data_IF_976173959700
#
_entry.id   IF_976173959700
#
_cell.length_a   1.000
_cell.length_b   1.000
_cell.length_c   1.000
_cell.angle_alpha   90.00
_cell.angle_beta   90.00
_cell.angle_gamma   90.00
#
_symmetry.space_group_name_H-M   'P 1'
#
loop_
_entity.id
_entity.type
_entity.pdbx_description
1 polymer ?
#
# COMPACT_ATOMS: atom_id res chain seq x y z
N UNK A 1 -12.90 12.56 7.80
CA UNK A 1 -11.94 12.03 7.23
C UNK A 1 -10.90 12.08 7.70
N UNK A 2 -9.99 10.38 7.56
CA UNK A 2 -8.77 9.90 7.81
C UNK A 2 -8.04 10.28 6.49
N UNK A 3 -6.63 10.86 6.57
CA UNK A 3 -5.72 11.44 5.70
C UNK A 3 -4.91 10.00 5.17
N UNK A 4 -5.87 8.62 5.40
CA UNK A 4 -4.93 7.86 4.56
C UNK A 4 -6.30 6.34 4.20
N UNK A 5 -5.77 5.33 3.56
CA UNK A 5 -6.57 5.02 3.50
C UNK A 5 -5.86 2.74 4.04
N UNK A 6 -6.91 2.24 4.76
CA UNK A 6 -6.42 1.18 5.57
C UNK A 6 -7.80 -0.44 4.09
N UNK A 7 -6.56 -0.60 3.64
CA UNK A 7 -6.75 -1.62 3.00
C UNK A 7 -7.01 -3.14 3.06
N UNK A 8 -6.76 -4.17 2.86
CA UNK A 8 -6.64 -5.93 2.98
C UNK A 8 -6.02 -6.34 1.87
N UNK A 9 -4.74 -6.75 1.77
CA UNK A 9 -3.62 -7.49 1.14
C UNK A 9 -4.64 -8.24 0.43
N UNK A 10 -3.93 -8.54 -1.27
CA UNK A 10 -4.97 -9.70 -2.06
C UNK A 10 -4.11 -10.74 -1.53
N UNK A 11 -5.06 -11.49 -1.84
CA UNK A 11 -4.70 -13.45 -2.34
C UNK A 11 -4.21 -14.03 -0.92
N UNK A 12 -4.31 -13.11 0.40
CA UNK A 12 -4.18 -13.53 1.56
C UNK A 12 -2.49 -13.27 1.76
N UNK A 13 -1.93 -13.02 1.20
CA UNK A 13 -0.86 -12.19 1.09
C UNK A 13 -0.35 -11.17 2.80
N UNK A 14 0.91 -11.82 3.33
CA UNK A 14 1.21 -11.34 4.67
C UNK A 14 1.39 -9.78 4.21
N UNK A 15 1.12 -9.02 5.66
CA UNK A 15 1.73 -7.04 4.93
C UNK A 15 2.80 -7.08 4.69
N UNK A 16 3.45 -7.56 5.80
CA UNK A 16 5.09 -7.61 4.90
C UNK A 16 5.87 -7.75 3.62
N UNK A 17 5.02 -9.05 2.69
CA UNK A 17 5.47 -9.76 1.76
C UNK A 17 4.31 -8.62 0.96
N UNK A 18 3.32 -7.77 0.87
CA UNK A 18 2.85 -6.93 0.30
C UNK A 18 3.55 -5.36 0.16
N UNK A 19 3.94 -5.11 1.19
CA UNK A 19 4.88 -4.09 1.52
C UNK A 19 6.21 -4.32 0.48
N UNK A 20 6.81 -5.61 0.27
CA UNK A 20 8.16 -5.97 -0.40
C UNK A 20 7.87 -5.85 -1.98
N UNK A 21 7.17 -6.29 -2.37
CA UNK A 21 5.90 -6.46 -3.63
C UNK A 21 5.69 -5.09 -4.50
N UNK A 22 5.16 -4.44 -3.10
CA UNK A 22 4.82 -2.81 -3.85
C UNK A 22 6.38 -2.22 -3.92
N UNK A 23 6.78 -1.88 -2.94
CA UNK A 23 8.12 -1.05 -2.93
C UNK A 23 9.18 -1.73 -4.48
N UNK A 24 8.86 -2.92 -4.46
CA UNK A 24 10.09 -3.33 -5.61
C UNK A 24 9.37 -3.64 -7.34
N UNK A 25 8.24 -3.74 -7.21
CA UNK A 25 7.25 -4.07 -8.20
C UNK A 25 7.05 -2.49 -8.57
N UNK A 26 6.32 -1.53 -7.83
CA UNK A 26 5.53 -0.35 -8.47
C UNK A 26 5.79 0.84 -7.65
N UNK A 27 7.07 0.65 -6.98
CA UNK A 27 8.07 1.57 -6.04
C UNK A 27 7.46 2.73 -6.01
N UNK A 28 6.61 2.37 -4.86
CA UNK A 28 5.29 2.92 -3.56
C UNK A 28 5.65 2.31 -2.55
N UNK A 29 5.92 3.32 -1.15
CA UNK A 29 6.01 2.79 0.04
C UNK A 29 4.69 2.71 0.75
N UNK A 30 4.56 2.34 1.85
CA UNK A 30 3.44 2.40 2.68
C UNK A 30 3.84 1.58 4.02
N UNK A 31 2.59 1.61 4.93
CA UNK A 31 3.07 0.96 6.47
C UNK A 31 2.07 -0.88 6.49
N UNK A 32 3.59 -1.82 6.49
CA UNK A 32 2.73 -2.75 6.82
C UNK A 32 1.41 -3.05 7.88
N UNK A 33 0.43 -3.66 7.63
CA UNK A 33 -0.32 -3.62 8.64
C UNK A 33 -0.25 -4.27 10.30
N UNK A 34 0.93 -5.14 10.06
CA UNK A 34 1.59 -5.98 11.10
C UNK A 34 2.27 -4.82 12.56
N UNK A 35 2.54 -4.17 11.72
CA UNK A 35 3.11 -2.60 12.01
C UNK A 35 2.44 -2.29 13.58
N UNK A 36 1.42 -2.47 13.40
CA UNK A 36 -0.09 -1.68 14.00
C UNK A 36 -0.37 -2.69 14.82
N UNK A 37 0.36 -4.34 15.33
CA UNK A 37 0.37 -5.28 16.15
C UNK A 37 -0.87 -6.55 15.42
N UNK A 38 -1.23 -7.59 15.81
CA UNK A 38 -1.36 -8.61 15.19
C UNK A 38 -2.86 -8.58 14.75
N UNK A 39 -3.79 -7.92 14.57
CA UNK A 39 -4.86 -7.33 14.32
C UNK A 39 -4.89 -6.30 12.96
N UNK A 40 -3.42 -6.08 12.68
CA UNK A 40 -3.39 -5.52 11.38
C UNK A 40 -2.81 -6.22 10.42
N UNK A 41 -2.56 -7.76 11.02
CA UNK A 41 -1.66 -8.54 9.31
C UNK A 41 -2.69 -8.92 8.67
N UNK A 42 -2.08 -9.31 7.24
CA UNK A 42 -3.05 -9.12 6.16
C UNK A 42 -3.18 -7.94 5.69
N UNK A 43 -3.60 -6.81 6.52
CA UNK A 43 -3.87 -5.56 5.52
C UNK A 43 -2.42 -4.38 5.96
N UNK A 44 -2.71 -3.24 5.23
CA UNK A 44 -1.90 -2.08 4.30
C UNK A 44 -2.49 -0.87 4.99
N UNK A 45 -1.41 0.23 5.08
CA UNK A 45 -1.72 1.78 5.26
C UNK A 45 -1.14 2.51 3.89
N UNK A 46 -1.78 3.92 3.30
CA UNK A 46 -1.37 4.27 2.86
C UNK A 46 -1.73 5.72 2.94
N UNK A 47 -0.86 6.38 2.80
CA UNK A 47 -1.05 7.85 3.04
C UNK A 47 -1.58 8.65 2.18
N UNK A 48 -1.85 9.72 2.20
CA UNK A 48 -2.60 10.62 1.83
C UNK A 48 -2.00 12.31 1.82
N UNK A 49 -1.22 11.78 2.42
CA UNK A 49 0.10 13.36 2.65
C UNK A 49 0.97 13.13 1.56
N UNK A 50 0.74 14.08 1.03
CA UNK A 50 2.24 14.28 -0.11
C UNK A 50 1.09 15.01 -1.20
N UNK A 51 2.41 15.81 -2.17
CA UNK A 51 1.78 16.63 -3.11
C UNK A 51 0.94 15.66 -4.01
N UNK A 52 -0.18 16.70 -4.81
CA UNK A 52 -1.51 16.05 -5.75
C UNK A 52 -0.46 14.83 -6.65
N UNK A 53 0.48 14.96 -7.33
CA UNK A 53 0.96 14.84 -8.47
C UNK A 53 1.83 13.56 -8.30
N UNK A 54 2.92 13.66 -6.89
CA UNK A 54 3.21 12.38 -6.45
C UNK A 54 2.06 11.30 -6.20
N UNK A 55 0.68 11.47 -5.44
CA UNK A 55 -0.20 10.29 -5.45
C UNK A 55 -0.31 9.98 -6.36
N UNK A 56 -1.25 11.09 -7.60
CA UNK A 56 -1.07 10.51 -9.08
C UNK A 56 -0.08 9.57 -9.77
N UNK A 57 1.16 9.64 -9.70
CA UNK A 57 2.34 8.78 -9.82
C UNK A 57 2.40 7.35 -9.32
N UNK A 58 1.88 7.71 -7.98
CA UNK A 58 1.86 6.54 -7.30
C UNK A 58 0.92 5.72 -7.33
N UNK A 59 -0.30 6.17 -8.04
CA UNK A 59 -1.83 5.01 -8.33
C UNK A 59 -1.35 4.68 -9.92
N UNK A 60 -1.07 5.59 -10.89
CA UNK A 60 -0.65 4.95 -12.13
C UNK A 60 0.43 4.23 -11.78
N UNK A 61 1.78 4.25 -11.40
CA UNK A 61 2.90 3.14 -11.23
C UNK A 61 1.41 1.36 -11.02
N UNK A 62 0.94 1.54 -9.74
CA UNK A 62 0.16 0.46 -9.37
C UNK A 62 -0.70 0.15 -10.51
N UNK A 63 -1.30 0.78 -11.07
CA UNK A 63 -2.18 0.73 -12.13
C UNK A 63 -1.00 -0.13 -13.76
N UNK A 64 -0.35 0.50 -13.71
CA UNK A 64 0.59 -0.13 -14.84
C UNK A 64 0.96 -1.46 -14.57
N UNK A 65 1.20 -1.73 -12.94
CA UNK A 65 1.98 -3.29 -12.82
C UNK A 65 0.64 -4.33 -12.85
N UNK A 66 -0.08 -3.78 -11.85
CA UNK A 66 -1.16 -4.35 -11.69
C UNK A 66 -2.60 -4.31 -11.86
N UNK A 67 -2.81 -3.07 -12.66
CA UNK A 67 -4.19 -3.10 -13.37
C UNK A 67 -4.55 -4.16 -14.56
N UNK A 68 -5.57 -4.23 -14.30
CA UNK A 68 -5.92 -5.18 -15.55
C UNK A 68 -6.13 -4.88 -16.91
#
# INVERSE_FOLDING_TARGET
NSPYIWLKTPEGMTSWDFFDKLLQECHVVGTPGSGFGPSGEGYFRLSAFGDRENIETAVSRIRQKWGK
#
